data_IF_303923121606
#
_entry.id   IF_303923121606
#
_cell.length_a   1.000
_cell.length_b   1.000
_cell.length_c   1.000
_cell.angle_alpha   90.00
_cell.angle_beta   90.00
_cell.angle_gamma   90.00
#
_symmetry.space_group_name_H-M   'P 1'
#
loop_
_entity.id
_entity.type
_entity.pdbx_description
1 polymer ?
#
# COMPACT_ATOMS: atom_id res chain seq x y z
N UNK A 1 4.31 11.24 -20.19
CA UNK A 1 3.77 11.79 -19.07
C UNK A 1 4.61 11.41 -18.10
N UNK A 2 5.46 12.41 -17.44
CA UNK A 2 6.27 12.31 -16.41
C UNK A 2 5.66 11.77 -14.60
N UNK A 3 5.49 9.93 -14.28
CA UNK A 3 5.56 9.75 -13.73
C UNK A 3 6.12 9.79 -12.31
N UNK A 4 8.17 9.94 -13.10
CA UNK A 4 9.15 10.14 -11.73
C UNK A 4 9.18 11.10 -11.11
N UNK A 5 8.56 11.92 -11.53
CA UNK A 5 8.64 13.76 -10.41
C UNK A 5 8.13 13.48 -9.14
N UNK A 6 7.34 12.60 -8.91
CA UNK A 6 7.17 11.98 -7.75
C UNK A 6 7.84 11.67 -6.59
N UNK A 7 8.89 12.80 -5.93
CA UNK A 7 9.67 12.82 -4.64
C UNK A 7 9.26 12.20 -3.56
N UNK A 8 7.77 11.47 -3.45
CA UNK A 8 7.24 10.85 -2.79
C UNK A 8 6.86 9.26 -3.37
N UNK A 9 7.48 9.00 -4.36
CA UNK A 9 7.15 7.44 -4.68
C UNK A 9 7.03 6.37 -3.98
N UNK A 10 6.14 5.70 -3.22
CA UNK A 10 6.48 4.24 -2.56
C UNK A 10 6.38 3.24 -3.01
N UNK A 11 6.53 2.85 -4.60
CA UNK A 11 7.07 2.16 -5.01
C UNK A 11 5.96 1.25 -5.17
N UNK A 12 4.73 1.17 -4.70
CA UNK A 12 3.50 0.78 -4.66
C UNK A 12 3.38 -0.52 -5.75
N UNK A 13 3.67 0.35 -6.84
CA UNK A 13 3.20 -0.42 -8.39
C UNK A 13 1.66 -0.32 -9.05
N UNK A 14 0.86 0.02 -8.25
CA UNK A 14 -0.68 0.60 -8.46
C UNK A 14 -0.46 0.91 -10.15
N UNK A 15 0.14 2.04 -10.46
CA UNK A 15 0.54 2.57 -11.72
C UNK A 15 0.20 1.31 -13.13
N UNK A 16 1.63 0.97 -12.43
CA UNK A 16 1.77 -0.29 -13.54
C UNK A 16 0.50 -1.78 -14.06
N UNK A 17 -0.13 -1.57 -12.68
CA UNK A 17 -0.98 -2.71 -12.47
C UNK A 17 -2.21 -2.24 -13.04
N UNK A 18 -2.73 -0.91 -13.23
CA UNK A 18 -3.39 -0.38 -14.26
C UNK A 18 -3.57 0.11 -15.65
N UNK A 19 -2.03 -0.04 -16.13
CA UNK A 19 -1.76 0.15 -17.16
C UNK A 19 -2.32 -0.63 -18.73
N UNK A 20 -2.83 -0.21 -19.28
CA UNK A 20 -3.65 -1.15 -20.02
C UNK A 20 -2.61 -1.56 -21.53
N UNK A 21 -1.42 -0.83 -21.14
CA UNK A 21 -0.22 -1.06 -22.48
C UNK A 21 0.73 -1.79 -21.68
N UNK A 22 0.83 -1.92 -20.67
CA UNK A 22 1.72 -2.31 -20.32
C UNK A 22 3.53 -1.75 -20.11
N UNK A 23 2.78 -0.44 -20.22
CA UNK A 23 4.57 1.03 -20.68
C UNK A 23 4.95 1.18 -19.67
N UNK A 24 4.58 0.97 -18.07
CA UNK A 24 5.44 1.59 -16.73
C UNK A 24 6.27 -0.37 -16.34
N UNK A 25 7.48 0.20 -16.49
CA UNK A 25 8.70 -0.47 -16.31
C UNK A 25 9.30 0.25 -14.59
N UNK A 26 9.69 -0.73 -13.57
CA UNK A 26 10.50 0.44 -12.45
C UNK A 26 12.22 0.13 -12.63
N UNK A 27 12.75 1.39 -12.34
CA UNK A 27 14.31 1.68 -11.93
C UNK A 27 14.45 1.71 -10.80
N UNK A 28 15.28 1.03 -9.69
CA UNK A 28 15.54 1.06 -8.31
C UNK A 28 16.36 2.33 -8.01
N UNK A 29 16.05 3.36 -7.55
CA UNK A 29 17.06 4.45 -7.23
C UNK A 29 18.42 3.75 -6.03
N UNK A 30 19.35 3.93 -6.50
CA UNK A 30 20.33 3.30 -5.82
C UNK A 30 20.85 4.08 -4.09
N UNK A 31 20.37 5.10 -4.28
CA UNK A 31 20.38 5.58 -2.66
C UNK A 31 19.45 5.05 -1.98
N UNK A 32 18.33 5.14 -1.72
CA UNK A 32 16.88 4.52 -1.13
C UNK A 32 16.76 3.16 -1.56
N UNK A 33 17.17 2.63 -2.22
CA UNK A 33 16.38 1.24 -2.71
C UNK A 33 15.18 1.00 -3.17
N UNK A 34 14.07 2.01 -3.21
CA UNK A 34 13.01 2.30 -4.28
C UNK A 34 13.24 2.08 -5.41
N UNK A 35 11.93 1.65 -6.12
CA UNK A 35 11.68 1.50 -7.23
C UNK A 35 10.75 2.43 -7.92
N UNK A 36 11.39 3.38 -8.92
CA UNK A 36 10.56 4.48 -9.39
C UNK A 36 9.81 3.67 -10.56
N UNK A 37 8.79 4.66 -11.04
CA UNK A 37 7.94 4.13 -12.53
C UNK A 37 8.54 5.14 -13.81
N UNK A 38 8.97 3.87 -14.52
CA UNK A 38 9.87 4.74 -15.59
C UNK A 38 8.43 4.11 -16.54
N UNK A 39 7.88 5.49 -17.51
CA UNK A 39 7.26 5.07 -18.48
C UNK A 39 8.15 5.12 -20.02
N UNK A 40 7.10 3.86 -21.07
CA UNK A 40 7.96 4.15 -22.37
C UNK A 40 6.55 4.82 -22.62
N UNK A 41 7.20 6.23 -23.35
CA UNK A 41 6.81 6.79 -24.26
C UNK A 41 5.98 6.32 -25.38
N UNK A 42 6.89 5.38 -26.27
CA UNK A 42 6.56 4.80 -27.55
C UNK A 42 5.22 3.91 -27.43
N UNK A 43 5.12 3.30 -25.97
CA UNK A 43 3.83 3.01 -25.75
C UNK A 43 3.00 3.20 -25.25
N UNK A 44 2.64 4.01 -24.52
CA UNK A 44 1.55 5.16 -23.96
C UNK A 44 1.00 5.75 -24.60
N UNK A 45 -0.45 5.82 -24.53
CA UNK A 45 -1.48 6.08 -25.07
C UNK A 45 -2.27 6.92 -24.18
N UNK A 46 -1.44 8.00 -23.39
CA UNK A 46 -1.98 9.07 -22.60
C UNK A 46 -3.59 9.00 -21.51
N UNK A 47 -3.41 7.56 -21.41
CA UNK A 47 -4.98 7.51 -20.62
C UNK A 47 -4.93 8.29 -19.69
N UNK A 48 -3.82 8.66 -18.81
CA UNK A 48 -3.84 8.99 -17.24
C UNK A 48 -4.18 8.08 -16.09
N UNK A 49 -5.05 6.90 -16.30
CA UNK A 49 -5.31 5.47 -15.24
C UNK A 49 -4.12 5.69 -14.30
N UNK A 50 -2.97 5.88 -14.57
CA UNK A 50 -1.61 5.55 -13.48
C UNK A 50 -1.70 6.95 -12.80
N UNK A 51 -2.07 8.13 -13.07
CA UNK A 51 -2.28 9.46 -12.14
C UNK A 51 -3.43 9.13 -11.50
N UNK A 52 -4.72 9.04 -11.53
CA UNK A 52 -5.81 8.44 -10.84
C UNK A 52 -5.47 7.77 -10.47
N UNK A 53 -5.05 6.47 -9.88
CA UNK A 53 -4.64 5.53 -9.11
C UNK A 53 -3.28 6.02 -8.20
N UNK A 54 -2.40 6.53 -8.05
CA UNK A 54 -1.45 7.11 -7.24
C UNK A 54 -2.54 7.68 -6.02
N UNK A 55 -1.74 7.21 -5.07
CA UNK A 55 -2.41 7.26 -3.94
C UNK A 55 -1.57 8.65 -3.44
N UNK A 56 -0.22 9.49 -3.67
CA UNK A 56 1.03 10.01 -3.69
C UNK A 56 0.00 11.16 -4.26
N UNK A 57 -0.48 11.05 -5.56
CA UNK A 57 -1.01 12.04 -6.48
C UNK A 57 -2.79 12.51 -5.96
N UNK A 58 -3.09 11.66 -5.30
CA UNK A 58 -4.50 11.48 -5.33
C UNK A 58 -4.72 11.62 -3.90
N UNK A 59 -4.26 12.13 -3.17
CA UNK A 59 -4.34 12.21 -1.32
C UNK A 59 -5.79 11.66 -1.40
N UNK A 60 -6.29 10.60 -0.12
CA UNK A 60 -7.63 10.56 0.30
C UNK A 60 -7.77 11.48 1.31
N UNK A 61 -8.65 12.32 1.61
CA UNK A 61 -8.65 12.75 2.93
C UNK A 61 -9.36 12.04 3.59
N UNK A 62 -8.57 12.04 4.72
CA UNK A 62 -8.68 11.33 5.77
C UNK A 62 -10.04 11.28 7.06
N UNK A 63 -11.10 11.00 7.69
CA UNK A 63 -11.86 11.66 8.34
C UNK A 63 -10.96 10.98 10.01
N UNK A 64 -11.45 11.69 10.66
CA UNK A 64 -11.21 11.80 12.23
C UNK A 64 -11.46 10.93 12.97
N UNK A 65 -10.58 9.37 13.66
CA UNK A 65 -11.31 8.57 14.39
C UNK A 65 -12.21 8.68 15.07
N UNK A 66 -13.11 8.02 14.90
CA UNK A 66 -14.69 7.94 15.89
C UNK A 66 -13.86 7.30 17.35
N UNK A 67 -13.00 6.94 17.69
CA UNK A 67 -12.63 6.71 19.20
C UNK A 67 -10.76 5.86 18.89
N UNK A 68 -10.06 6.37 19.80
CA UNK A 68 -8.69 5.83 19.64
C UNK A 68 -8.36 4.88 20.98
N UNK A 69 -8.00 3.66 20.97
CA UNK A 69 -7.95 2.63 22.55
C UNK A 69 -6.20 2.42 22.41
N UNK A 70 -5.71 2.20 23.18
CA UNK A 70 -4.49 1.10 23.81
C UNK A 70 -4.62 0.28 24.01
N UNK A 71 -4.64 -0.89 23.49
CA UNK A 71 -5.04 -2.43 23.74
C UNK A 71 -3.88 -3.35 23.72
N UNK A 72 -3.58 -4.82 23.85
CA UNK A 72 -2.73 -5.76 24.20
C UNK A 72 -4.17 -7.04 24.90
N UNK A 73 -3.53 -7.99 24.02
CA UNK A 73 -3.46 -8.84 23.85
C UNK A 73 -3.60 -9.53 25.48
N UNK A 74 -5.20 -10.44 26.45
CA UNK A 74 -5.20 -11.27 27.52
C UNK A 74 -3.89 -12.15 27.40
N UNK A 75 -3.69 -13.07 26.78
CA UNK A 75 -3.08 -13.84 26.35
C UNK A 75 -1.48 -13.62 26.16
N UNK A 76 -0.70 -14.14 27.54
CA UNK A 76 0.68 -13.66 27.77
C UNK A 76 1.49 -14.24 26.42
N UNK A 77 1.20 -15.27 26.12
CA UNK A 77 1.79 -16.27 24.92
C UNK A 77 1.70 -15.06 23.65
N UNK A 78 0.61 -14.85 23.18
CA UNK A 78 0.48 -14.58 22.16
C UNK A 78 1.24 -12.77 22.10
N UNK A 79 1.01 -12.29 23.45
CA UNK A 79 1.49 -10.98 23.72
C UNK A 79 2.95 -11.03 23.21
N UNK A 80 3.71 -11.96 24.13
CA UNK A 80 5.16 -12.07 23.48
C UNK A 80 5.87 -12.45 22.58
N UNK A 81 4.89 -13.48 22.00
CA UNK A 81 5.27 -13.82 20.19
C UNK A 81 4.97 -12.52 19.22
N UNK A 82 3.98 -11.40 19.57
CA UNK A 82 3.30 -11.04 18.38
C UNK A 82 4.82 -9.47 18.30
N UNK A 83 4.70 -8.87 17.25
CA UNK A 83 5.51 -7.65 16.71
C UNK A 83 4.80 -6.71 17.76
N UNK A 84 3.90 -6.47 18.63
CA UNK A 84 3.08 -5.58 19.72
C UNK A 84 2.67 -5.98 20.48
N UNK A 85 1.21 -5.39 20.99
CA UNK A 85 0.35 -5.51 21.77
C UNK A 85 -0.44 -7.64 22.03
N UNK A 86 -0.60 -7.40 20.52
CA UNK A 86 -0.79 -9.05 19.98
C UNK A 86 -2.72 -8.93 19.40
N UNK A 87 -2.99 -8.03 19.91
CA UNK A 87 -4.35 -7.22 18.90
C UNK A 87 -4.88 -7.66 17.21
N UNK A 88 -3.80 -7.27 16.66
CA UNK A 88 -4.44 -7.91 15.62
C UNK A 88 -4.60 -9.60 15.02
N UNK A 89 -3.80 -10.27 16.41
CA UNK A 89 -3.64 -11.52 16.24
C UNK A 89 -4.93 -12.04 16.91
N UNK A 90 -5.23 -11.35 17.73
CA UNK A 90 -6.51 -11.78 18.20
C UNK A 90 -7.77 -11.38 17.71
N UNK A 91 -7.64 -9.74 16.38
CA UNK A 91 -8.73 -10.01 15.56
C UNK A 91 -8.68 -10.76 14.51
N UNK A 92 -7.83 -11.57 14.24
CA UNK A 92 -7.30 -12.38 12.77
C UNK A 92 -8.11 -14.16 13.64
N UNK A 93 -7.73 -13.98 14.43
CA UNK A 93 -8.28 -15.75 15.57
C UNK A 93 -10.09 -15.13 15.52
N UNK A 94 -10.68 -14.13 16.01
CA UNK A 94 -12.00 -13.86 16.21
C UNK A 94 -12.97 -14.01 14.81
N UNK A 95 -11.68 -13.43 13.62
CA UNK A 95 -12.46 -13.10 12.46
C UNK A 95 -12.76 -14.67 11.89
N UNK A 96 -11.83 -15.34 11.77
CA UNK A 96 -11.68 -16.84 11.59
C UNK A 96 -12.61 -17.75 12.37
N UNK A 97 -12.69 -17.39 13.55
CA UNK A 97 -14.31 -18.14 14.43
C UNK A 97 -15.53 -18.12 13.89
N UNK A 98 -15.58 -16.68 13.41
CA UNK A 98 -16.57 -16.07 12.74
C UNK A 98 -16.70 -16.49 11.36
N UNK A 99 -16.10 -17.19 10.53
CA UNK A 99 -16.53 -17.44 9.05
C UNK A 99 -15.61 -17.15 8.23
N UNK A 100 -15.02 -15.57 8.51
CA UNK A 100 -14.69 -14.79 7.61
C UNK A 100 -13.23 -14.97 7.22
N UNK A 101 -12.59 -14.81 6.32
CA UNK A 101 -11.02 -15.65 5.83
C UNK A 101 -10.70 -14.07 5.67
N UNK A 102 -9.76 -13.66 6.92
CA UNK A 102 -8.65 -12.46 6.24
C UNK A 102 -7.64 -12.75 5.68
N UNK A 103 -7.81 -11.20 4.74
CA UNK A 103 -6.59 -11.48 3.57
C UNK A 103 -4.54 -11.24 3.92
#
# INVERSE_FOLDING_TARGET
MDLAIQKNCTGCKACAYVCPKNCISFQNDKTYNIAYPIIDENKCINCGKCRRICPEINSIEGSSPYAAYAAWSCNQEERRTSASGGIAAEIYKYAIQKGYRPV
#
